data_IF_868684427527
#
_entry.id   IF_868684427527
#
_cell.length_a   1.000
_cell.length_b   1.000
_cell.length_c   1.000
_cell.angle_alpha   90.00
_cell.angle_beta   90.00
_cell.angle_gamma   90.00
#
_symmetry.space_group_name_H-M   'P 1'
#
loop_
_entity.id
_entity.type
_entity.pdbx_description
1 polymer ?
#
# COMPACT_ATOMS: atom_id res chain seq x y z
N UNK A 1 -12.09 -18.99 14.91
CA UNK A 1 -13.30 -18.76 14.24
C UNK A 1 -12.80 -17.59 13.54
N UNK A 2 -13.12 -17.61 11.99
CA UNK A 2 -12.74 -16.53 10.68
C UNK A 2 -13.91 -16.08 10.98
N UNK A 3 -14.00 -14.63 10.83
CA UNK A 3 -15.18 -13.37 10.63
C UNK A 3 -15.07 -12.37 9.53
N UNK A 4 -15.79 -13.11 7.97
CA UNK A 4 -15.80 -12.00 6.96
C UNK A 4 -16.74 -10.88 7.08
N UNK A 5 -16.49 -9.89 6.65
CA UNK A 5 -17.20 -8.63 6.19
C UNK A 5 -17.37 -8.49 4.91
N UNK A 6 -18.10 -8.22 4.29
CA UNK A 6 -18.47 -7.97 2.78
C UNK A 6 -18.82 -6.78 3.02
N UNK A 7 -18.67 -5.48 2.67
CA UNK A 7 -18.71 -4.16 2.91
C UNK A 7 -17.80 -3.57 2.46
N UNK A 8 -18.11 -2.07 1.76
CA UNK A 8 -17.08 -1.17 1.55
C UNK A 8 -16.63 -1.04 2.66
N UNK A 9 -15.25 -0.29 2.39
CA UNK A 9 -14.31 -0.38 3.39
C UNK A 9 -14.86 1.14 4.47
N UNK A 10 -14.76 1.98 4.34
CA UNK A 10 -15.12 3.20 4.47
C UNK A 10 -16.66 3.32 5.10
N UNK A 11 -17.75 2.08 4.80
CA UNK A 11 -18.85 2.33 5.66
C UNK A 11 -18.91 0.95 6.44
N UNK A 12 -17.49 0.25 6.94
CA UNK A 12 -17.44 -0.66 8.30
C UNK A 12 -17.79 -0.33 9.45
N UNK A 13 -18.62 -0.66 10.37
CA UNK A 13 -18.82 0.00 11.93
C UNK A 13 -17.25 -0.68 12.77
N UNK A 14 -17.61 -0.07 13.61
CA UNK A 14 -16.42 -0.84 15.02
C UNK A 14 -17.12 -2.19 15.40
N UNK A 15 -18.32 -1.88 15.98
CA UNK A 15 -19.06 -3.11 16.08
C UNK A 15 -19.13 -4.96 15.23
N UNK A 16 -19.24 -4.20 13.70
CA UNK A 16 -19.41 -5.82 12.91
C UNK A 16 -17.88 -6.42 12.61
N UNK A 17 -16.69 -5.57 13.57
CA UNK A 17 -15.27 -6.64 13.62
C UNK A 17 -15.29 -6.80 15.01
N UNK A 18 -16.33 -7.01 15.70
CA UNK A 18 -16.59 -7.62 17.41
C UNK A 18 -15.46 -8.38 17.87
N UNK A 19 -14.66 -7.08 18.10
CA UNK A 19 -13.45 -6.87 19.13
C UNK A 19 -13.70 -6.93 20.51
N UNK A 20 -13.09 -8.29 21.29
CA UNK A 20 -13.63 -7.67 22.48
C UNK A 20 -12.16 -6.75 23.37
N UNK A 21 -12.53 -6.53 24.99
CA UNK A 21 -11.95 -5.05 25.09
C UNK A 21 -10.23 -5.91 25.94
N UNK A 22 -10.64 -7.15 25.96
CA UNK A 22 -9.48 -7.99 26.60
C UNK A 22 -8.64 -7.77 25.35
N UNK A 23 -8.72 -8.22 23.93
CA UNK A 23 -7.83 -8.44 22.64
C UNK A 23 -6.77 -7.34 22.71
N UNK A 24 -5.86 -8.25 22.30
CA UNK A 24 -5.04 -7.22 21.62
C UNK A 24 -4.78 -7.08 20.11
N UNK A 25 -5.05 -6.32 19.34
CA UNK A 25 -5.25 -5.89 18.11
C UNK A 25 -4.15 -5.89 17.30
N UNK A 26 -3.62 -6.54 16.35
CA UNK A 26 -3.08 -5.75 15.30
C UNK A 26 -3.66 -5.92 13.95
N UNK A 27 -3.69 -4.23 13.28
CA UNK A 27 -4.16 -4.52 12.09
C UNK A 27 -3.38 -4.15 10.93
N UNK A 28 -3.54 -4.98 9.91
CA UNK A 28 -2.73 -5.24 8.74
C UNK A 28 -3.09 -5.88 7.29
N UNK A 29 -2.52 -4.28 6.76
CA UNK A 29 -3.10 -3.88 5.32
C UNK A 29 -2.04 -3.40 4.20
N UNK A 30 -2.17 -4.80 3.38
CA UNK A 30 -0.72 -4.71 2.27
C UNK A 30 -1.49 -4.72 1.07
N UNK A 31 -0.48 -3.19 0.42
CA UNK A 31 -1.13 -2.84 -0.77
C UNK A 31 -2.88 -3.13 -1.03
N UNK A 32 -3.87 -2.81 0.16
CA UNK A 32 -5.15 -2.69 -0.48
C UNK A 32 -6.05 -1.57 0.05
N UNK A 33 -5.28 -0.52 0.63
CA UNK A 33 -6.21 0.93 0.99
C UNK A 33 -6.31 1.83 -0.81
N UNK A 34 -5.51 1.02 -1.82
CA UNK A 34 -5.32 1.66 -3.19
C UNK A 34 -6.99 1.33 -3.63
N UNK A 35 -7.67 0.59 -3.56
CA UNK A 35 -9.07 -0.08 -3.66
C UNK A 35 -10.18 1.05 -3.35
N UNK A 36 -9.05 1.56 -1.81
CA UNK A 36 -10.12 2.80 -1.37
C UNK A 36 -10.27 4.03 -2.14
N UNK A 37 -11.53 4.21 -2.86
CA UNK A 37 -11.90 5.41 -3.34
C UNK A 37 -10.70 6.89 -3.04
N UNK A 38 -9.97 7.66 -3.86
CA UNK A 38 -9.43 9.17 -3.12
C UNK A 38 -10.00 9.76 -3.98
N UNK A 39 -11.05 10.38 -3.00
CA UNK A 39 -11.89 12.09 -3.37
C UNK A 39 -10.88 12.51 -2.87
N UNK A 40 -9.29 12.85 -2.56
CA UNK A 40 -8.51 13.60 -1.79
C UNK A 40 -9.11 15.31 -1.89
N UNK A 41 -9.54 15.74 -2.67
CA UNK A 41 -10.62 16.81 -2.82
C UNK A 41 -11.29 17.35 -1.80
N UNK A 42 -11.77 16.43 -1.23
CA UNK A 42 -13.36 15.89 -0.57
C UNK A 42 -12.57 15.99 1.31
N UNK A 43 -13.85 16.91 1.73
CA UNK A 43 -13.79 17.27 3.45
C UNK A 43 -13.43 15.86 4.00
N UNK A 44 -14.20 14.86 3.96
CA UNK A 44 -14.12 13.95 4.23
C UNK A 44 -13.85 12.61 3.12
N UNK A 45 -12.65 12.13 2.75
CA UNK A 45 -12.70 11.17 1.80
C UNK A 45 -12.56 9.78 2.37
N UNK A 46 -12.96 8.84 1.31
CA UNK A 46 -13.10 7.45 1.61
C UNK A 46 -12.53 6.90 2.52
N UNK A 47 -11.04 6.81 1.88
CA UNK A 47 -9.35 6.40 2.76
C UNK A 47 -9.63 7.09 4.28
N UNK A 48 -9.79 8.05 4.15
CA UNK A 48 -9.54 9.30 5.58
C UNK A 48 -10.51 8.66 6.62
N UNK A 49 -12.04 8.01 6.18
CA UNK A 49 -12.58 7.07 6.83
C UNK A 49 -12.08 5.86 7.49
N UNK A 50 -11.69 5.43 7.13
CA UNK A 50 -10.84 3.88 6.92
C UNK A 50 -9.81 4.45 8.12
N UNK A 51 -9.24 4.87 7.45
CA UNK A 51 -7.94 5.33 8.77
C UNK A 51 -8.48 5.70 10.51
N UNK A 52 -9.93 6.51 10.56
CA UNK A 52 -10.43 6.95 11.48
C UNK A 52 -10.86 5.76 12.42
N UNK A 53 -11.57 4.32 11.18
CA UNK A 53 -12.07 3.60 11.62
C UNK A 53 -10.85 2.86 12.48
N UNK A 54 -9.54 2.59 11.81
CA UNK A 54 -8.72 1.62 12.27
C UNK A 54 -8.27 2.96 13.26
N UNK A 55 -7.83 4.44 13.65
CA UNK A 55 -7.56 5.18 14.84
C UNK A 55 -9.08 4.07 15.82
N UNK A 56 -10.13 4.22 15.58
CA UNK A 56 -11.10 4.05 16.73
C UNK A 56 -10.77 2.71 16.97
N UNK A 57 -10.21 2.08 16.21
CA UNK A 57 -9.64 0.09 16.90
C UNK A 57 -8.89 0.17 18.38
N UNK A 58 -7.92 1.71 17.91
CA UNK A 58 -6.92 1.56 18.82
C UNK A 58 -5.94 0.34 18.45
N UNK A 59 -5.50 -0.16 17.81
CA UNK A 59 -4.43 -1.75 17.58
C UNK A 59 -3.18 -1.01 18.16
N UNK A 60 -2.05 -2.20 18.52
CA UNK A 60 -0.73 -2.08 19.31
C UNK A 60 -0.55 -1.80 18.49
N UNK A 61 -0.43 -2.30 17.02
CA UNK A 61 0.03 -2.00 15.87
C UNK A 61 -0.29 -1.74 14.71
N UNK A 62 -0.47 -0.92 13.76
CA UNK A 62 -1.21 -0.95 12.66
C UNK A 62 0.10 -1.08 11.10
N UNK A 63 -0.03 -2.14 10.41
CA UNK A 63 1.39 -2.36 9.32
C UNK A 63 0.41 -1.72 8.19
N UNK A 64 1.47 -0.90 7.38
CA UNK A 64 0.88 -0.86 5.48
C UNK A 64 1.51 -1.14 4.63
N UNK A 65 1.62 -1.48 3.85
CA UNK A 65 2.13 -1.69 2.55
C UNK A 65 1.51 -0.88 1.76
N UNK A 66 2.54 0.20 0.87
CA UNK A 66 1.98 0.83 -0.62
C UNK A 66 2.54 0.91 -1.90
N UNK A 67 2.12 0.81 -2.62
CA UNK A 67 2.90 1.11 -4.33
C UNK A 67 3.57 2.55 -3.79
N UNK A 68 4.63 2.87 -4.62
CA UNK A 68 4.98 4.61 -4.76
C UNK A 68 5.11 4.88 -5.84
N UNK A 69 3.66 5.38 -6.57
CA UNK A 69 3.20 5.20 -7.85
C UNK A 69 2.54 6.77 -7.57
N UNK A 70 2.41 7.69 -8.66
CA UNK A 70 1.77 8.92 -8.88
C UNK A 70 2.15 9.30 -10.57
N UNK A 71 0.80 9.60 -10.57
CA UNK A 71 0.64 10.04 -12.31
C UNK A 71 0.13 11.31 -12.23
N UNK A 72 0.37 11.81 -13.49
CA UNK A 72 0.03 13.30 -13.81
C UNK A 72 -1.70 13.12 -14.17
N UNK A 73 -2.00 14.33 -13.96
CA UNK A 73 -3.77 14.22 -15.11
C UNK A 73 -3.56 14.79 -16.07
N UNK A 74 -2.55 14.74 -16.77
CA UNK A 74 -2.42 15.07 -18.50
C UNK A 74 -2.67 13.50 -18.68
N UNK A 75 -2.97 13.62 -20.12
CA UNK A 75 -3.36 12.06 -20.86
C UNK A 75 -1.86 11.50 -20.99
N UNK A 76 -1.21 12.63 -21.90
CA UNK A 76 0.22 12.24 -22.40
C UNK A 76 0.95 11.92 -21.64
N UNK A 77 1.33 12.66 -20.62
CA UNK A 77 2.19 12.54 -19.39
C UNK A 77 2.01 11.18 -18.55
N UNK A 78 0.90 11.05 -18.22
CA UNK A 78 0.35 9.81 -17.39
C UNK A 78 0.51 8.32 -18.22
N UNK A 79 0.31 8.64 -19.20
CA UNK A 79 0.44 7.51 -20.60
C UNK A 79 1.80 7.26 -20.15
N UNK A 80 3.10 7.98 -20.81
CA UNK A 80 4.11 8.03 -20.40
C UNK A 80 4.34 7.42 -19.86
N UNK A 81 3.95 7.65 -18.06
CA UNK A 81 4.39 7.29 -16.84
C UNK A 81 3.77 5.91 -16.48
N UNK A 82 2.78 5.78 -17.27
CA UNK A 82 1.92 4.51 -16.72
C UNK A 82 2.62 3.37 -17.57
N UNK A 83 3.27 3.81 -18.82
CA UNK A 83 3.72 2.67 -19.56
C UNK A 83 5.78 2.33 -19.10
N UNK A 84 6.33 3.09 -18.45
CA UNK A 84 7.38 3.48 -17.72
C UNK A 84 7.88 2.53 -16.41
N UNK A 85 6.61 2.85 -15.69
CA UNK A 85 6.40 1.87 -14.42
C UNK A 85 6.09 0.62 -14.66
N UNK A 86 5.44 0.07 -15.46
CA UNK A 86 4.74 -1.61 -15.56
C UNK A 86 5.86 -2.15 -16.84
N UNK A 87 6.68 -1.51 -17.97
CA UNK A 87 8.36 -1.71 -18.19
C UNK A 87 8.78 -2.33 -16.72
N UNK A 88 8.99 -1.60 -15.92
CA UNK A 88 9.88 -2.28 -14.49
C UNK A 88 9.13 -3.26 -13.99
N UNK A 89 7.72 -3.76 -13.86
CA UNK A 89 7.06 -4.45 -13.60
C UNK A 89 7.23 -5.84 -14.18
N UNK A 90 6.71 -5.78 -15.61
CA UNK A 90 7.25 -6.37 -16.68
C UNK A 90 8.72 -7.24 -16.17
N UNK A 91 9.99 -6.34 -16.44
CA UNK A 91 11.22 -6.89 -16.13
C UNK A 91 11.70 -7.41 -15.10
N UNK A 92 10.95 -7.19 -14.12
CA UNK A 92 10.97 -7.45 -12.26
C UNK A 92 10.60 -8.79 -12.89
N UNK A 93 9.57 -9.05 -13.11
CA UNK A 93 8.37 -10.44 -13.37
C UNK A 93 9.50 -11.26 -14.23
N UNK A 94 10.06 -10.98 -15.22
CA UNK A 94 10.90 -11.84 -16.20
C UNK A 94 12.03 -11.93 -15.67
N UNK A 95 12.95 -11.26 -14.68
CA UNK A 95 13.80 -11.75 -13.89
C UNK A 95 13.40 -12.48 -12.78
N UNK A 96 12.41 -12.58 -12.38
CA UNK A 96 12.26 -13.39 -10.79
C UNK A 96 11.11 -14.58 -10.97
N UNK A 97 10.61 -14.55 -12.28
CA UNK A 97 9.71 -15.44 -12.41
C UNK A 97 9.80 -16.11 -13.82
N UNK A 98 10.31 -17.70 -13.53
CA UNK A 98 10.05 -18.55 -14.99
C UNK A 98 8.88 -18.41 -16.25
N UNK A 99 9.70 -18.14 -17.55
CA UNK A 99 8.56 -18.52 -18.13
C UNK A 99 7.76 -19.77 -18.53
N UNK A 100 6.63 -19.56 -18.44
CA UNK A 100 5.74 -20.47 -17.99
C UNK A 100 4.94 -21.19 -16.47
N UNK A 101 5.67 -20.47 -15.58
CA UNK A 101 5.49 -20.54 -14.47
C UNK A 101 3.34 -20.17 -14.61
N UNK A 102 2.52 -20.71 -13.82
CA UNK A 102 1.35 -20.14 -13.91
C UNK A 102 0.93 -18.92 -12.78
N UNK A 103 2.30 -18.61 -11.61
CA UNK A 103 2.31 -17.40 -11.13
C UNK A 103 2.80 -15.97 -11.59
N UNK A 104 2.99 -15.89 -13.04
CA UNK A 104 3.02 -15.05 -14.00
C UNK A 104 2.01 -14.64 -13.99
N UNK A 105 0.75 -15.54 -14.42
CA UNK A 105 -0.70 -15.87 -15.21
C UNK A 105 -1.41 -14.28 -14.67
N UNK A 106 -1.21 -14.47 -12.89
CA UNK A 106 -2.62 -13.37 -12.29
C UNK A 106 -1.71 -11.83 -12.30
N UNK A 107 -0.51 -11.64 -12.40
CA UNK A 107 0.09 -10.40 -12.24
C UNK A 107 -0.42 -9.90 -13.60
N UNK A 108 0.26 -10.69 -14.35
CA UNK A 108 0.66 -10.20 -16.05
C UNK A 108 -1.14 -9.88 -17.07
N UNK A 109 -1.81 -10.71 -16.58
CA UNK A 109 -3.25 -10.62 -17.12
C UNK A 109 -3.94 -10.18 -16.30
N UNK A 110 -4.23 -9.97 -15.43
CA UNK A 110 -5.59 -9.84 -14.47
C UNK A 110 -5.17 -8.59 -13.80
N UNK A 111 -3.79 -8.56 -12.52
CA UNK A 111 -3.38 -7.25 -11.96
C UNK A 111 -3.13 -6.35 -12.23
N UNK A 112 -2.03 -5.94 -13.77
CA UNK A 112 -1.20 -5.15 -14.42
C UNK A 112 -2.64 -4.45 -15.47
N UNK A 113 -3.26 -5.24 -15.69
CA UNK A 113 -4.04 -5.12 -16.83
C UNK A 113 -5.29 -4.39 -16.00
N UNK A 114 -6.07 -4.42 -15.45
CA UNK A 114 -6.62 -3.80 -14.84
C UNK A 114 -6.07 -2.32 -14.00
N UNK A 115 -5.49 -2.58 -13.12
CA UNK A 115 -4.68 -1.08 -13.34
C UNK A 115 -4.54 -0.15 -13.84
N UNK A 116 -3.63 -0.84 -15.01
CA UNK A 116 -2.63 0.14 -16.51
C UNK A 116 -4.55 0.57 -17.17
N UNK A 117 -5.95 -0.24 -16.71
CA UNK A 117 -7.16 0.59 -17.42
C UNK A 117 -7.58 1.58 -16.93
N UNK A 118 -7.40 1.28 -15.29
CA UNK A 118 -8.24 2.21 -14.07
C UNK A 118 -7.53 3.44 -14.10
N UNK A 119 -6.05 3.50 -14.71
CA UNK A 119 -5.08 4.67 -14.25
C UNK A 119 -5.15 5.57 -15.94
N UNK A 120 -5.31 4.68 -16.88
CA UNK A 120 -5.55 5.22 -18.74
C UNK A 120 -6.73 5.49 -18.81
N UNK A 121 -7.74 4.93 -19.14
CA UNK A 121 -8.85 4.77 -19.76
C UNK A 121 -9.80 5.53 -18.51
N UNK A 122 -9.83 5.93 -17.23
CA UNK A 122 -10.72 6.90 -16.11
C UNK A 122 -9.85 8.57 -16.70
N UNK A 123 -10.81 9.31 -16.66
CA UNK A 123 -10.57 10.80 -16.57
C UNK A 123 -11.44 11.41 -15.43
N UNK A 124 -10.71 12.47 -14.78
CA UNK A 124 -11.73 13.41 -13.58
C UNK A 124 -12.26 12.42 -12.72
N UNK A 125 -13.59 12.50 -12.38
CA UNK A 125 -14.20 11.88 -11.14
C UNK A 125 -14.58 10.14 -11.54
N UNK A 126 -14.05 9.95 -12.86
CA UNK A 126 -14.20 8.29 -12.90
C UNK A 126 -12.50 7.47 -12.65
N UNK A 127 -11.99 8.77 -12.51
CA UNK A 127 -10.72 8.42 -12.00
C UNK A 127 -10.86 7.49 -10.05
N UNK A 128 -11.19 6.43 -10.32
CA UNK A 128 -11.33 5.46 -8.80
C UNK A 128 -9.93 5.06 -7.93
N UNK A 129 -9.30 4.93 -9.16
CA UNK A 129 -7.73 4.74 -7.94
C UNK A 129 -7.07 5.43 -8.10
N UNK A 130 -6.98 6.45 -7.94
CA UNK A 130 -5.98 7.40 -7.45
C UNK A 130 -4.16 6.89 -6.65
N UNK A 131 -2.70 6.28 -7.65
CA UNK A 131 -2.14 5.60 -6.54
C UNK A 131 -1.44 7.45 -5.82
N UNK A 132 -0.78 7.17 -4.87
CA UNK A 132 -0.23 8.14 -3.92
C UNK A 132 1.03 7.02 -3.81
N UNK A 133 2.04 8.47 -3.20
CA UNK A 133 3.50 8.09 -3.39
C UNK A 133 3.64 8.01 -2.04
N UNK A 134 4.58 6.94 -1.47
CA UNK A 134 4.76 6.93 0.17
C UNK A 134 4.96 7.86 1.17
N UNK A 135 5.24 8.90 0.78
CA UNK A 135 5.31 10.97 1.05
C UNK A 135 3.85 10.76 1.50
N UNK A 136 2.69 10.66 0.68
CA UNK A 136 1.47 11.33 0.65
C UNK A 136 1.06 10.03 1.72
N UNK A 137 1.02 8.87 1.42
CA UNK A 137 0.83 8.09 2.93
C UNK A 137 1.37 8.56 3.77
N UNK A 138 2.57 8.90 4.16
CA UNK A 138 3.19 9.10 5.45
C UNK A 138 2.49 10.11 5.62
N UNK A 139 2.12 11.25 5.26
CA UNK A 139 1.19 12.68 5.45
C UNK A 139 -0.60 11.95 6.21
N UNK A 140 -0.98 11.06 5.45
CA UNK A 140 -1.81 10.81 5.58
C UNK A 140 -2.46 9.94 7.08
N UNK A 141 -1.46 9.03 7.34
CA UNK A 141 -1.15 8.37 8.70
C UNK A 141 -1.43 9.81 9.81
N UNK A 142 -0.29 10.34 9.32
CA UNK A 142 0.02 11.64 10.66
C UNK A 142 -1.25 12.77 11.06
N UNK A 143 -1.72 13.17 9.37
CA UNK A 143 -3.25 13.64 10.05
C UNK A 143 -4.02 12.93 10.60
N UNK A 144 -4.05 11.20 10.73
CA UNK A 144 -4.83 10.73 11.19
C UNK A 144 -4.88 10.25 12.75
N UNK A 145 -3.60 10.69 12.99
CA UNK A 145 -3.29 10.78 14.46
C UNK A 145 -2.49 9.67 14.90
N UNK A 146 -1.61 8.97 13.56
CA UNK A 146 -0.92 7.74 13.79
C UNK A 146 0.92 8.05 13.91
N UNK A 147 1.65 7.68 14.97
CA UNK A 147 2.86 7.78 14.74
C UNK A 147 3.74 6.65 14.61
N UNK A 148 5.28 7.10 13.39
CA UNK A 148 5.68 6.07 12.24
C UNK A 148 6.20 5.18 13.27
N UNK A 149 6.21 3.95 13.34
CA UNK A 149 7.31 3.18 14.39
C UNK A 149 8.25 2.80 13.41
N UNK A 150 9.44 2.71 13.97
CA UNK A 150 11.07 2.31 13.53
C UNK A 150 11.11 0.90 12.88
N UNK A 151 11.43 0.85 11.70
CA UNK A 151 11.69 -0.66 11.25
C UNK A 151 12.77 -1.73 12.26
N UNK A 152 12.31 -2.71 12.67
CA UNK A 152 12.97 -3.61 13.18
C UNK A 152 14.32 -3.65 12.66
N UNK A 153 15.67 -3.30 12.27
CA UNK A 153 17.26 -3.61 11.92
C UNK A 153 16.64 -4.98 11.87
N UNK A 154 16.80 -6.23 12.93
CA UNK A 154 16.89 -7.62 12.93
C UNK A 154 16.01 -8.12 11.13
N UNK A 155 14.29 -7.44 11.01
CA UNK A 155 14.05 -7.87 10.08
C UNK A 155 14.44 -7.05 8.84
N UNK A 156 15.20 -6.18 8.81
CA UNK A 156 15.91 -5.42 7.73
C UNK A 156 16.88 -6.13 7.14
N UNK A 157 17.90 -6.83 8.18
CA UNK A 157 18.94 -7.47 7.65
C UNK A 157 18.39 -9.10 7.03
N UNK A 158 16.81 -9.35 7.62
CA UNK A 158 16.53 -10.87 7.08
C UNK A 158 16.49 -10.71 5.35
N UNK A 159 15.45 -10.21 5.68
CA UNK A 159 14.92 -8.87 4.37
C UNK A 159 16.33 -9.16 3.08
N UNK A 160 17.50 -8.67 3.48
CA UNK A 160 18.57 -8.34 2.65
C UNK A 160 19.13 -9.35 2.60
N UNK A 161 19.64 -10.31 3.78
CA UNK A 161 19.72 -11.70 3.27
C UNK A 161 18.94 -12.22 2.65
N UNK A 162 17.84 -12.39 2.69
CA UNK A 162 17.11 -13.45 1.95
C UNK A 162 16.80 -12.92 0.51
N UNK A 163 17.00 -11.51 -0.08
CA UNK A 163 17.22 -10.87 -1.51
C UNK A 163 18.77 -11.52 -1.96
N UNK A 164 19.35 -11.19 -1.43
CA UNK A 164 20.98 -11.50 -1.79
C UNK A 164 20.89 -13.34 -1.86
N UNK A 165 20.58 -14.09 -1.50
CA UNK A 165 20.51 -15.21 -1.35
C UNK A 165 19.68 -15.73 -2.24
N UNK A 166 18.60 -15.39 -2.33
CA UNK A 166 17.30 -16.07 -3.62
C UNK A 166 16.64 -15.05 -4.62
N UNK A 167 17.18 -13.89 -4.90
CA UNK A 167 16.84 -12.86 -5.95
C UNK A 167 17.77 -12.22 -7.31
N UNK A 168 17.65 -11.79 -7.95
CA UNK A 168 18.69 -11.21 -8.98
C UNK A 168 18.77 -9.60 -8.31
N UNK A 169 20.30 -9.45 -8.68
CA UNK A 169 20.92 -8.07 -7.71
C UNK A 169 20.34 -6.67 -8.00
N UNK A 170 19.79 -6.82 -8.87
CA UNK A 170 18.72 -5.59 -9.35
C UNK A 170 17.71 -5.33 -8.42
N UNK A 171 17.06 -6.20 -7.71
CA UNK A 171 16.18 -6.04 -6.67
C UNK A 171 16.88 -5.75 -5.17
N UNK A 172 16.30 -4.59 -4.16
CA UNK A 172 17.08 -4.12 -3.14
C UNK A 172 16.00 -4.09 -1.94
N UNK A 173 16.37 -4.08 -1.24
CA UNK A 173 15.51 -3.88 0.12
C UNK A 173 16.18 -2.90 0.82
N UNK A 174 15.93 -1.43 1.45
CA UNK A 174 16.25 -0.26 1.72
C UNK A 174 15.34 0.25 2.90
N UNK A 175 16.25 0.35 4.02
CA UNK A 175 15.32 1.31 5.59
C UNK A 175 15.43 3.04 4.65
N UNK A 176 14.29 3.68 4.89
CA UNK A 176 14.40 5.34 4.27
C UNK A 176 13.32 5.75 5.73
N UNK A 177 13.44 6.76 6.15
CA UNK A 177 12.44 7.49 7.17
C UNK A 177 11.63 6.56 7.45
N UNK A 178 11.89 5.51 8.42
CA UNK A 178 11.20 4.45 8.92
C UNK A 178 10.15 3.52 8.13
N UNK A 179 10.39 3.44 6.69
CA UNK A 179 10.14 2.41 5.51
C UNK A 179 11.23 1.47 5.04
N UNK A 180 10.38 0.23 5.00
CA UNK A 180 11.27 -1.26 4.79
C UNK A 180 10.84 -0.97 3.42
N UNK A 181 11.73 -0.04 2.76
CA UNK A 181 11.64 0.33 1.01
C UNK A 181 11.71 -1.37 0.21
N UNK A 182 11.29 -1.94 -1.09
CA UNK A 182 11.52 -2.37 -2.09
C UNK A 182 11.76 -2.00 -3.19
N UNK A 183 13.07 -2.21 -4.04
CA UNK A 183 12.74 -2.09 -5.74
C UNK A 183 13.54 -2.40 -6.45
N UNK A 184 13.42 -2.05 -8.04
CA UNK A 184 13.96 -2.79 -8.77
C UNK A 184 15.17 -1.72 -9.77
N UNK A 185 16.26 -2.07 -9.88
CA UNK A 185 16.93 -1.24 -10.82
C UNK A 185 17.28 0.03 -10.43
N UNK A 186 16.97 0.27 -9.06
CA UNK A 186 17.53 1.89 -8.48
C UNK A 186 15.82 2.73 -8.31
N UNK A 187 14.77 1.99 -9.11
CA UNK A 187 13.97 1.98 -8.34
C UNK A 187 12.77 1.69 -7.05
N UNK A 188 12.69 2.53 -6.35
CA UNK A 188 11.39 2.40 -5.24
C UNK A 188 10.34 1.90 -6.08
N UNK A 189 9.73 1.10 -5.51
CA UNK A 189 8.02 0.23 -5.96
C UNK A 189 6.98 0.04 -4.98
N UNK A 190 7.65 -0.60 -3.99
CA UNK A 190 7.26 -0.29 -2.59
C UNK A 190 7.70 -0.15 -1.23
N UNK A 191 6.61 0.46 -0.29
CA UNK A 191 7.19 0.29 0.88
C UNK A 191 6.31 -0.64 1.70
N UNK A 192 7.24 -0.65 3.42
CA UNK A 192 6.03 -1.55 4.18
C UNK A 192 6.81 -0.34 5.90
N UNK A 193 5.18 -0.16 6.58
CA UNK A 193 5.75 0.24 7.58
C UNK A 193 4.95 0.26 8.50
N UNK A 194 5.35 0.71 9.96
CA UNK A 194 4.24 0.05 11.06
C UNK A 194 4.00 1.32 11.98
N UNK A 195 3.00 1.68 12.43
CA UNK A 195 2.24 2.89 13.24
C UNK A 195 1.30 2.25 14.20
N UNK A 196 1.85 3.54 15.46
CA UNK A 196 0.60 3.28 16.77
C UNK A 196 -0.12 3.97 16.67
N UNK A 197 -1.19 3.84 17.34
CA UNK A 197 -2.31 5.14 18.07
C UNK A 197 -1.67 6.11 18.67
N UNK A 198 -1.49 7.52 18.32
CA UNK A 198 -0.95 8.80 19.26
C UNK A 198 -2.71 8.85 19.67
N UNK A 199 -2.65 7.86 21.30
CA UNK A 199 -3.76 8.46 22.24
C UNK A 199 -3.88 9.67 23.08
N UNK A 200 -2.68 10.92 22.87
CA UNK A 200 -2.70 11.40 23.47
C UNK A 200 -3.53 13.25 23.14
N UNK A 201 -4.25 12.40 22.83
CA UNK A 201 -5.37 13.83 21.82
C UNK A 201 -6.98 13.41 22.60
N UNK A 202 -6.64 13.59 23.82
CA UNK A 202 -7.81 14.65 24.41
C UNK A 202 -8.79 13.45 25.76
N UNK A 203 -8.33 14.36 26.96
CA UNK A 203 -9.39 14.46 27.90
C UNK A 203 -10.12 15.60 27.61
#
# INVERSE_FOLDING_TARGET
MYKGIASQWESIRIEELAINDDEVVIVNCMIRLKNVRDETFAIDCPRNRVLKLIRKIKPQIFIQAHSNRSYSSFFSIRFRQVLSTYAVFYDLLEATIPHGDNQRLLPENVYFVTDIINIVACEGSDWIEKPETLKQWQRRNIQAGFEQLPVNPDIVKECKDLVRDGYDDRYFIQEDDNWLLQGWKGRVLTGVTAWKCNLDEGR
#
